data_IF_718153696470
#
_entry.id   IF_718153696470
#
_cell.length_a   1.000
_cell.length_b   1.000
_cell.length_c   1.000
_cell.angle_alpha   90.00
_cell.angle_beta   90.00
_cell.angle_gamma   90.00
#
_symmetry.space_group_name_H-M   'P 1'
#
loop_
_entity.id
_entity.type
_entity.pdbx_description
1 polymer ?
#
# COMPACT_ATOMS: atom_id res chain seq x y z
N UNK A 1 15.19 12.94 -4.30
CA UNK A 1 14.14 14.24 -4.63
C UNK A 1 13.31 14.82 -3.87
N UNK A 2 13.77 16.07 -3.05
CA UNK A 2 13.05 16.41 -2.27
C UNK A 2 11.55 16.56 -2.99
N UNK A 3 10.38 15.57 -2.70
CA UNK A 3 9.10 15.45 -3.50
C UNK A 3 8.72 14.72 -4.04
N UNK A 4 9.14 12.92 -4.06
CA UNK A 4 8.52 11.95 -4.01
C UNK A 4 7.36 11.32 -3.09
N UNK A 5 6.62 12.06 -2.82
CA UNK A 5 5.46 12.50 -1.91
C UNK A 5 4.41 12.20 -1.92
N UNK A 6 3.55 11.24 -1.83
CA UNK A 6 2.22 11.16 -1.92
C UNK A 6 1.48 12.18 -0.54
N UNK A 7 0.46 12.63 -0.62
CA UNK A 7 -0.29 13.32 0.23
C UNK A 7 -1.60 12.73 0.47
N UNK A 8 -2.36 12.48 1.56
CA UNK A 8 -3.92 12.37 1.50
C UNK A 8 -4.13 13.42 2.66
N UNK A 9 -5.52 14.08 2.45
CA UNK A 9 -5.82 14.99 2.89
C UNK A 9 -7.46 14.60 3.27
N UNK A 10 -7.94 14.11 4.65
CA UNK A 10 -9.50 14.04 5.07
C UNK A 10 -9.69 15.03 5.91
N UNK A 11 -10.38 15.80 5.01
CA UNK A 11 -10.60 17.17 5.60
C UNK A 11 -12.63 16.85 6.28
N UNK A 12 -12.34 16.99 7.53
CA UNK A 12 -13.61 17.04 7.91
C UNK A 12 -13.49 17.37 10.08
N UNK A 13 -14.01 16.49 10.92
CA UNK A 13 -14.08 16.87 12.52
C UNK A 13 -14.03 15.17 12.89
N UNK A 14 -12.71 14.35 12.58
CA UNK A 14 -11.39 15.14 13.17
C UNK A 14 -10.76 15.69 11.36
N UNK A 15 -10.17 15.92 11.13
CA UNK A 15 -9.38 16.50 10.08
C UNK A 15 -8.13 15.63 10.25
N UNK A 16 -7.42 15.04 8.72
CA UNK A 16 -6.72 14.43 9.09
C UNK A 16 -5.18 14.82 7.56
N UNK A 17 -4.21 15.30 7.78
CA UNK A 17 -3.23 15.10 6.57
C UNK A 17 -1.83 14.26 7.08
N UNK A 18 -1.51 13.52 5.57
CA UNK A 18 -0.75 12.07 5.71
C UNK A 18 0.06 12.28 4.59
N UNK A 19 1.31 13.10 4.67
CA UNK A 19 2.54 12.76 3.92
C UNK A 19 2.98 10.89 3.65
N UNK A 20 3.21 10.82 3.10
CA UNK A 20 4.17 9.56 2.64
C UNK A 20 5.30 10.25 1.70
N UNK A 21 6.47 9.40 2.24
CA UNK A 21 7.62 9.78 1.34
C UNK A 21 8.53 8.68 1.56
N UNK A 22 8.09 7.45 0.69
CA UNK A 22 9.10 6.48 0.60
C UNK A 22 10.31 6.70 0.25
N UNK A 23 11.41 6.09 0.83
CA UNK A 23 12.98 6.43 0.96
C UNK A 23 13.26 4.61 0.74
N UNK A 24 14.69 4.34 0.03
CA UNK A 24 15.10 3.22 -0.12
C UNK A 24 16.30 3.20 0.50
N UNK A 25 17.31 2.48 0.72
CA UNK A 25 18.88 2.24 0.80
C UNK A 25 19.24 1.77 -0.72
N UNK A 26 18.94 0.92 -1.36
CA UNK A 26 19.05 0.33 -2.98
C UNK A 26 18.32 0.76 -3.71
N UNK A 27 17.74 2.10 -3.94
CA UNK A 27 17.80 3.48 -4.96
C UNK A 27 16.84 4.33 -4.55
N UNK A 28 16.47 5.25 -5.20
CA UNK A 28 15.57 6.16 -4.73
C UNK A 28 13.98 6.53 -4.42
N UNK A 29 13.17 7.09 -4.71
CA UNK A 29 12.21 7.39 -4.53
C UNK A 29 11.48 6.51 -4.99
N UNK A 30 11.66 6.95 -6.26
CA UNK A 30 10.81 6.01 -7.66
C UNK A 30 11.02 4.31 -7.14
N UNK A 31 12.14 3.63 -7.25
CA UNK A 31 12.77 2.44 -6.68
C UNK A 31 11.63 1.96 -5.49
N UNK A 32 11.90 2.72 -4.25
CA UNK A 32 11.15 2.95 -3.06
C UNK A 32 9.44 2.64 -3.35
N UNK A 33 8.94 3.71 -4.08
CA UNK A 33 7.41 3.37 -4.75
C UNK A 33 7.15 2.34 -5.24
N UNK A 34 8.03 1.87 -6.66
CA UNK A 34 7.89 0.76 -7.01
C UNK A 34 7.80 -0.64 -6.35
N UNK A 35 8.80 -0.60 -5.39
CA UNK A 35 8.80 -1.80 -4.15
C UNK A 35 7.24 -1.87 -3.36
N UNK A 36 7.03 -0.60 -3.06
CA UNK A 36 5.48 -1.09 -2.08
C UNK A 36 4.68 -0.66 -3.25
N UNK A 37 4.86 -0.86 -4.33
CA UNK A 37 3.67 -0.80 -5.00
C UNK A 37 3.54 -2.65 -5.50
N UNK A 38 4.64 -3.19 -5.81
CA UNK A 38 4.72 -4.51 -6.18
C UNK A 38 4.30 -5.44 -4.91
N UNK A 39 4.58 -5.15 -3.90
CA UNK A 39 4.94 -5.53 -2.64
C UNK A 39 3.30 -6.08 -2.17
N UNK A 40 2.58 -4.82 -2.64
CA UNK A 40 0.79 -4.98 -2.32
C UNK A 40 0.56 -5.90 -3.52
N UNK A 41 1.15 -6.12 -4.26
CA UNK A 41 0.88 -6.62 -5.59
C UNK A 41 0.61 -8.53 -5.05
N UNK A 42 2.17 -9.22 -4.91
CA UNK A 42 2.47 -9.78 -4.68
C UNK A 42 1.68 -10.57 -3.01
N UNK A 43 2.09 -9.90 -2.09
CA UNK A 43 1.04 -10.17 -0.77
C UNK A 43 -0.52 -10.01 -0.77
N UNK A 44 -0.94 -9.91 -2.22
CA UNK A 44 -2.44 -9.99 -2.25
C UNK A 44 -2.99 -11.28 -2.98
N UNK A 45 -1.48 -12.30 -3.41
CA UNK A 45 -2.05 -13.30 -3.96
C UNK A 45 -2.45 -14.55 -2.90
N UNK A 46 -2.41 -15.02 -1.83
CA UNK A 46 -2.70 -15.51 -1.10
C UNK A 46 -4.68 -15.26 -1.49
N UNK A 47 -4.66 -13.95 -0.82
CA UNK A 47 -6.19 -13.38 -0.99
C UNK A 47 -6.94 -13.30 -2.07
N UNK A 48 -6.44 -13.66 -2.68
CA UNK A 48 -6.87 -13.55 -4.68
C UNK A 48 -7.24 -15.27 -4.46
N UNK A 49 -6.44 -16.06 -4.27
CA UNK A 49 -6.55 -17.30 -4.34
C UNK A 49 -7.33 -17.94 -3.83
N UNK A 50 -7.98 -17.22 -2.62
CA UNK A 50 -9.13 -17.95 -1.59
C UNK A 50 -10.27 -17.19 -1.99
N UNK A 51 -10.25 -15.95 -2.78
CA UNK A 51 -11.32 -15.41 -3.32
C UNK A 51 -12.45 -16.10 -3.92
N UNK A 52 -14.00 -15.55 -3.92
CA UNK A 52 -14.81 -16.20 -4.97
C UNK A 52 -14.41 -15.76 -6.36
N UNK A 53 -14.86 -16.49 -7.42
CA UNK A 53 -14.33 -16.64 -8.83
C UNK A 53 -15.21 -14.85 -9.15
N UNK A 54 -14.71 -14.04 -10.37
CA UNK A 54 -15.20 -12.77 -10.26
C UNK A 54 -13.81 -11.31 -10.73
N UNK A 55 -14.42 -10.52 -10.99
CA UNK A 55 -13.80 -8.94 -11.20
C UNK A 55 -13.78 -8.42 -10.14
N UNK A 56 -12.38 -8.61 -9.27
CA UNK A 56 -12.25 -7.66 -7.84
C UNK A 56 -12.01 -6.64 -8.03
N UNK A 57 -11.81 -5.86 -6.84
CA UNK A 57 -10.84 -4.99 -6.73
C UNK A 57 -10.32 -4.77 -5.42
N UNK A 58 -9.77 -3.80 -5.02
CA UNK A 58 -8.33 -4.27 -3.86
C UNK A 58 -9.74 -3.95 -2.66
N UNK A 59 -10.52 -3.27 -2.64
CA UNK A 59 -11.41 -3.03 -1.75
C UNK A 59 -12.72 -4.83 -1.29
N UNK A 60 -12.49 -5.23 -2.03
CA UNK A 60 -13.25 -6.49 -2.42
C UNK A 60 -12.57 -7.52 -1.05
N UNK A 61 -11.08 -7.59 -1.30
CA UNK A 61 -9.90 -8.44 -0.46
C UNK A 61 -9.57 -7.03 1.02
N UNK A 62 -9.15 -8.29 1.98
CA UNK A 62 -8.81 -7.73 2.81
C UNK A 62 -7.61 -6.73 2.82
N UNK A 63 -7.35 -6.12 4.05
CA UNK A 63 -6.09 -4.77 3.89
C UNK A 63 -4.96 -5.75 4.07
N UNK A 64 -4.07 -5.34 2.79
CA UNK A 64 -2.43 -6.66 2.33
C UNK A 64 -1.80 -5.91 3.11
N UNK A 65 -1.50 -6.49 4.19
CA UNK A 65 -0.13 -5.63 4.76
C UNK A 65 1.31 -7.09 4.06
N UNK A 66 2.38 -6.80 4.55
CA UNK A 66 3.62 -7.42 4.61
C UNK A 66 3.61 -9.13 5.93
N UNK A 67 4.13 -9.74 5.65
CA UNK A 67 4.26 -10.96 5.97
C UNK A 67 4.78 -10.89 7.64
N UNK A 68 4.37 -10.95 8.63
CA UNK A 68 4.01 -10.51 10.25
C UNK A 68 3.76 -9.34 10.47
N UNK A 69 3.57 -8.61 10.03
CA UNK A 69 3.17 -6.64 9.86
C UNK A 69 1.20 -7.00 10.14
N UNK A 70 0.29 -7.90 10.23
CA UNK A 70 -0.83 -8.54 11.08
C UNK A 70 -0.69 -8.56 12.36
N UNK A 71 -1.78 -8.43 13.40
CA UNK A 71 -1.91 -8.72 14.35
C UNK A 71 -2.23 -9.63 13.95
N UNK A 72 -1.94 -11.25 14.79
CA UNK A 72 -2.17 -12.48 14.96
C UNK A 72 -3.53 -12.78 16.17
#
# INVERSE_FOLDING_TARGET
QDGGSYRVEIVGEPSYRVDICPTSSVGDHNHAAIVAGVGRVVNAIPAVVDAAPGVLTALDLPLITGPGLAPV
#
